data_IF_918947328184
#
_entry.id   IF_918947328184
#
_cell.length_a   1.000
_cell.length_b   1.000
_cell.length_c   1.000
_cell.angle_alpha   90.00
_cell.angle_beta   90.00
_cell.angle_gamma   90.00
#
_symmetry.space_group_name_H-M   'P 1'
#
loop_
_entity.id
_entity.type
_entity.pdbx_description
1 polymer ?
#
# COMPACT_ATOMS: atom_id res chain seq x y z
N UNK A 1 -2.35 13.38 11.79
CA UNK A 1 -1.46 12.52 12.97
C UNK A 1 -1.26 11.13 12.53
N UNK A 2 -0.21 10.88 12.96
CA UNK A 2 -0.01 9.62 12.94
C UNK A 2 0.68 8.85 13.97
N UNK A 3 0.38 7.25 14.29
CA UNK A 3 0.45 6.55 15.97
C UNK A 3 1.60 5.84 15.11
N UNK A 4 2.81 5.47 15.93
CA UNK A 4 3.76 4.54 16.05
C UNK A 4 3.38 3.15 16.87
N UNK A 5 3.12 2.46 16.08
CA UNK A 5 2.49 1.07 17.08
C UNK A 5 3.59 0.30 17.47
N UNK A 6 3.33 -1.28 17.34
CA UNK A 6 4.33 -1.93 17.75
C UNK A 6 5.09 -2.41 16.27
N UNK A 7 6.33 -2.58 16.54
CA UNK A 7 7.01 -2.86 15.19
C UNK A 7 6.66 -4.56 14.83
N UNK A 8 6.30 -4.70 13.85
CA UNK A 8 5.68 -5.89 13.05
C UNK A 8 6.48 -7.09 13.28
N UNK A 9 7.63 -6.21 11.92
CA UNK A 9 8.85 -7.24 11.39
C UNK A 9 9.81 -6.61 12.06
N UNK A 10 10.82 -6.68 13.12
CA UNK A 10 11.95 -6.24 13.75
C UNK A 10 13.17 -7.07 12.77
N UNK A 11 13.83 -6.10 12.27
CA UNK A 11 15.27 -6.29 12.14
C UNK A 11 16.49 -5.69 12.89
N UNK A 12 17.87 -6.21 11.95
CA UNK A 12 19.22 -5.19 12.45
C UNK A 12 18.68 -4.06 12.88
N UNK A 13 18.40 -2.95 12.04
CA UNK A 13 18.07 -1.42 12.20
C UNK A 13 16.82 -0.97 13.00
N UNK A 14 16.11 -1.82 12.53
CA UNK A 14 14.98 -1.26 13.80
C UNK A 14 14.45 -2.73 14.53
N UNK A 15 15.14 -3.02 15.37
CA UNK A 15 14.69 -3.97 16.75
C UNK A 15 13.45 -3.67 17.05
N UNK A 16 12.70 -4.74 17.57
CA UNK A 16 11.55 -5.00 18.64
C UNK A 16 11.92 -4.36 19.56
N UNK A 17 10.52 -3.07 20.12
CA UNK A 17 10.68 -1.89 21.53
C UNK A 17 10.51 -3.20 22.44
N UNK A 18 11.91 -3.18 23.10
CA UNK A 18 11.33 -2.86 24.84
C UNK A 18 11.27 -1.91 25.84
N UNK A 19 11.22 -0.68 25.47
CA UNK A 19 11.08 0.06 26.25
C UNK A 19 10.23 1.71 25.60
N UNK A 20 9.65 2.02 26.20
CA UNK A 20 8.31 3.42 25.78
C UNK A 20 9.86 4.30 25.51
N UNK A 21 10.90 4.76 25.65
CA UNK A 21 11.64 5.81 25.15
C UNK A 21 12.63 5.08 24.12
N UNK A 22 12.86 4.01 23.96
CA UNK A 22 13.20 3.22 22.55
C UNK A 22 12.57 3.71 21.53
N UNK A 23 11.04 3.70 21.48
CA UNK A 23 9.89 3.92 20.80
C UNK A 23 9.43 5.10 20.30
N UNK A 24 10.01 5.80 21.53
CA UNK A 24 9.69 7.52 20.88
C UNK A 24 10.85 7.93 20.33
N UNK A 25 12.23 7.47 20.51
CA UNK A 25 13.47 7.47 19.46
C UNK A 25 13.52 7.18 17.58
N UNK A 26 12.73 6.07 17.94
CA UNK A 26 12.37 5.49 16.57
C UNK A 26 11.50 6.31 16.08
N UNK A 27 10.38 6.97 16.31
CA UNK A 27 9.56 8.04 16.29
C UNK A 27 9.78 9.38 15.93
N UNK A 28 10.68 9.96 16.51
CA UNK A 28 11.87 11.33 16.36
C UNK A 28 12.65 10.89 14.88
N UNK A 29 13.03 9.61 14.85
CA UNK A 29 13.77 9.06 13.39
C UNK A 29 13.15 9.67 12.18
N UNK A 30 11.73 8.64 12.34
CA UNK A 30 11.14 8.51 11.44
C UNK A 30 10.43 9.57 11.27
N UNK A 31 10.08 10.84 11.81
CA UNK A 31 9.43 12.47 11.67
C UNK A 31 10.49 12.87 10.90
N UNK A 32 11.59 12.99 11.54
CA UNK A 32 12.44 13.80 10.56
C UNK A 32 13.13 13.15 9.37
N UNK A 33 13.26 12.01 9.39
CA UNK A 33 13.76 11.46 8.08
C UNK A 33 12.36 11.26 6.58
N UNK A 34 11.43 11.55 7.09
CA UNK A 34 10.05 11.31 6.60
C UNK A 34 9.49 12.83 6.20
N UNK A 35 10.22 13.63 6.94
CA UNK A 35 9.74 14.92 7.00
C UNK A 35 8.51 15.69 7.03
N UNK A 36 8.11 14.81 8.52
CA UNK A 36 6.50 14.96 8.92
C UNK A 36 6.53 16.44 9.31
N UNK A 37 5.89 16.89 9.03
CA UNK A 37 5.28 18.32 9.18
C UNK A 37 4.12 18.08 10.15
N UNK A 38 3.48 17.26 10.86
CA UNK A 38 2.38 17.12 11.29
C UNK A 38 2.86 16.77 13.02
N UNK A 39 1.74 16.31 13.86
CA UNK A 39 1.87 15.56 15.45
C UNK A 39 2.12 14.33 15.09
N UNK A 40 3.01 13.92 15.52
CA UNK A 40 3.03 11.79 15.62
C UNK A 40 2.78 11.72 16.90
N UNK A 41 2.11 11.20 17.41
CA UNK A 41 1.97 10.26 18.43
C UNK A 41 2.23 8.91 18.72
N UNK A 42 3.14 8.79 19.83
CA UNK A 42 3.31 6.90 20.05
C UNK A 42 2.43 6.07 21.52
N UNK A 43 2.22 5.20 20.49
CA UNK A 43 1.54 4.61 21.38
C UNK A 43 2.36 3.81 22.56
N UNK A 44 1.47 3.12 23.87
CA UNK A 44 2.26 2.39 24.19
C UNK A 44 2.99 0.89 24.22
N UNK A 45 3.37 0.23 25.24
CA UNK A 45 4.50 -0.75 24.38
C UNK A 45 2.85 -2.25 24.01
N UNK A 46 2.25 -2.34 24.92
CA UNK A 46 1.04 -2.97 24.73
C UNK A 46 0.27 -2.51 22.92
N UNK A 47 0.14 -1.66 22.57
CA UNK A 47 -0.58 -0.95 21.15
C UNK A 47 -1.74 -0.42 21.94
N UNK A 48 -1.95 -0.42 22.70
CA UNK A 48 -3.48 -0.01 23.23
C UNK A 48 -4.62 0.54 22.75
N UNK A 49 -3.41 1.91 21.72
CA UNK A 49 -4.76 2.87 20.92
C UNK A 49 -4.95 1.96 19.62
N UNK A 50 -3.68 1.11 19.50
CA UNK A 50 -3.88 0.35 17.66
C UNK A 50 -4.60 -0.31 17.87
N UNK A 51 -5.16 -1.43 19.19
CA UNK A 51 -6.14 -2.36 19.52
C UNK A 51 -7.68 -1.37 19.66
N UNK A 52 -7.67 -0.31 19.79
CA UNK A 52 -9.00 0.50 19.89
C UNK A 52 -9.65 1.15 18.42
N UNK A 53 -8.25 1.20 17.38
CA UNK A 53 -8.55 1.39 16.19
C UNK A 53 -8.87 0.02 15.77
N UNK A 54 -8.53 -1.20 15.70
CA UNK A 54 -9.19 -2.07 15.03
C UNK A 54 -8.44 -3.13 14.82
N UNK A 55 -6.76 -2.37 15.43
CA UNK A 55 -5.62 -3.49 15.13
C UNK A 55 -5.09 -3.62 13.76
N UNK A 56 -5.37 -2.40 12.61
CA UNK A 56 -5.02 -2.59 11.35
C UNK A 56 -3.30 -1.94 11.34
N UNK A 57 -2.60 -2.57 10.23
CA UNK A 57 -1.30 -1.84 10.12
C UNK A 57 -1.52 -0.55 9.69
N UNK A 58 -2.32 0.28 9.05
CA UNK A 58 -2.37 1.47 8.47
C UNK A 58 -3.83 2.09 8.33
N UNK A 59 -4.87 2.07 9.63
CA UNK A 59 -5.83 2.61 8.52
C UNK A 59 -6.03 3.76 9.27
N UNK A 60 -6.64 5.07 8.14
CA UNK A 60 -6.91 6.09 8.23
C UNK A 60 -8.47 6.98 8.88
N UNK A 61 -8.46 7.04 9.49
CA UNK A 61 -9.73 7.66 10.48
C UNK A 61 -9.76 9.31 9.66
N UNK A 62 -10.58 9.70 9.03
CA UNK A 62 -11.52 11.36 9.11
C UNK A 62 -12.21 11.68 10.21
N UNK A 63 -11.99 12.35 11.30
CA UNK A 63 -12.92 12.83 12.58
C UNK A 63 -13.45 14.12 11.68
N UNK A 64 -14.23 14.47 12.18
CA UNK A 64 -15.48 15.52 11.96
C UNK A 64 -14.90 16.87 13.22
N UNK A 65 -15.50 18.30 12.59
CA UNK A 65 -15.63 19.14 13.75
C UNK A 65 -16.13 18.56 15.08
N UNK A 66 -17.70 17.94 15.04
CA UNK A 66 -18.06 17.52 16.11
C UNK A 66 -17.87 16.25 17.09
N UNK A 67 -15.97 16.14 16.18
CA UNK A 67 -15.40 14.91 17.20
C UNK A 67 -15.71 13.64 16.16
N UNK A 68 -17.03 13.03 15.51
CA UNK A 68 -17.36 11.53 14.78
C UNK A 68 -16.31 11.65 13.86
N UNK A 69 -16.27 9.95 13.25
CA UNK A 69 -15.60 9.52 12.39
C UNK A 69 -16.43 10.07 11.13
N UNK A 70 -16.30 10.99 9.63
CA UNK A 70 -16.61 11.09 9.38
C UNK A 70 -16.52 10.20 7.97
N UNK A 71 -15.23 9.01 7.89
CA UNK A 71 -14.75 8.44 6.99
C UNK A 71 -13.84 7.64 7.36
N UNK A 72 -13.88 6.32 7.13
CA UNK A 72 -12.63 5.25 7.53
C UNK A 72 -12.09 4.86 5.99
N UNK A 73 -10.58 4.69 5.63
CA UNK A 73 -10.14 3.78 5.04
C UNK A 73 -9.08 3.01 5.62
N UNK A 74 -9.31 1.26 5.42
CA UNK A 74 -8.57 0.80 6.02
C UNK A 74 -7.40 -0.05 5.23
N UNK A 75 -6.81 1.02 4.37
CA UNK A 75 -5.62 0.41 3.83
C UNK A 75 -5.19 2.06 3.25
N UNK A 76 -4.60 3.22 3.96
CA UNK A 76 -4.17 4.59 3.40
C UNK A 76 -3.54 4.76 2.36
N UNK A 77 -4.77 5.61 1.71
CA UNK A 77 -4.63 5.79 0.39
C UNK A 77 -4.64 7.08 0.08
N UNK A 78 -3.68 7.69 -0.35
CA UNK A 78 -3.70 9.14 -0.58
C UNK A 78 -4.91 9.96 -1.78
N UNK A 79 -5.05 9.43 -2.99
CA UNK A 79 -6.10 9.88 -3.76
C UNK A 79 -7.14 9.69 -3.14
N UNK A 80 -8.10 8.54 -2.22
CA UNK A 80 -9.04 8.42 -1.77
C UNK A 80 -9.00 9.31 -0.24
N UNK A 81 -8.36 9.73 0.64
CA UNK A 81 -8.09 10.51 1.41
C UNK A 81 -8.23 11.91 0.95
N UNK A 82 -7.99 12.28 -0.30
CA UNK A 82 -7.75 13.39 -0.71
C UNK A 82 -9.55 13.85 -1.63
N UNK A 83 -9.80 13.01 -1.96
CA UNK A 83 -11.47 12.66 -2.47
C UNK A 83 -12.53 13.34 -1.23
N UNK A 84 -11.88 12.21 -0.38
CA UNK A 84 -12.80 12.53 1.38
C UNK A 84 -12.78 13.62 2.05
N UNK A 85 -11.84 14.77 1.76
CA UNK A 85 -11.50 15.55 2.45
C UNK A 85 -12.23 16.72 1.73
N UNK A 86 -12.12 16.52 0.61
CA UNK A 86 -12.61 17.95 -0.30
C UNK A 86 -14.02 17.79 -0.25
N UNK A 87 -14.62 16.52 0.05
CA UNK A 87 -15.81 16.27 0.15
C UNK A 87 -16.22 17.15 1.65
N UNK A 88 -15.93 16.38 2.42
CA UNK A 88 -16.11 16.75 3.65
C UNK A 88 -15.33 18.59 3.82
N UNK A 89 -14.62 19.27 3.41
CA UNK A 89 -14.89 20.75 3.44
C UNK A 89 -15.66 21.36 2.83
N UNK A 90 -16.52 20.59 1.41
CA UNK A 90 -17.79 20.69 0.62
C UNK A 90 -19.04 20.85 2.02
N UNK A 91 -19.54 20.04 2.77
CA UNK A 91 -19.81 20.20 3.66
C UNK A 91 -20.11 20.62 5.19
N UNK A 92 -18.66 21.59 4.94
CA UNK A 92 -18.64 22.57 6.05
C UNK A 92 -17.69 21.73 7.23
N UNK A 93 -16.58 20.94 6.79
CA UNK A 93 -16.40 19.75 8.06
C UNK A 93 -17.24 18.92 9.10
N UNK A 94 -18.22 18.54 8.42
CA UNK A 94 -19.33 18.23 9.45
C UNK A 94 -19.95 17.21 8.35
N UNK A 95 -19.93 15.97 9.54
CA UNK A 95 -21.38 14.58 8.81
C UNK A 95 -20.51 13.69 8.00
N UNK A 96 -20.68 12.90 7.68
CA UNK A 96 -20.37 11.62 6.88
C UNK A 96 -19.52 11.88 5.35
N UNK A 97 -18.46 11.56 4.95
CA UNK A 97 -18.36 10.97 3.60
C UNK A 97 -18.95 9.95 3.13
N UNK A 98 -19.34 10.55 1.38
CA UNK A 98 -20.12 9.82 0.92
C UNK A 98 -19.08 8.49 0.70
N UNK A 99 -20.06 7.20 0.98
CA UNK A 99 -19.20 5.56 0.91
C UNK A 99 -18.77 5.79 2.78
N UNK A 100 -17.98 6.37 3.27
CA UNK A 100 -18.06 6.52 4.67
C UNK A 100 -16.84 6.01 5.13
N UNK A 101 -16.97 4.61 4.14
CA UNK A 101 -16.25 3.63 4.66
C UNK A 101 -15.32 2.76 3.27
N UNK A 102 -13.63 2.81 3.01
CA UNK A 102 -13.18 2.23 1.77
C UNK A 102 -12.06 1.09 2.53
N UNK A 103 -12.51 -0.19 2.20
CA UNK A 103 -12.16 -1.61 2.66
C UNK A 103 -10.91 -2.24 1.43
N UNK A 104 -10.70 -1.17 0.01
CA UNK A 104 -9.83 -1.48 -1.03
C UNK A 104 -8.53 -1.64 -0.26
N UNK A 105 -8.11 -2.42 -0.83
CA UNK A 105 -6.68 -2.59 -0.47
C UNK A 105 -5.88 -2.52 -1.63
N UNK A 106 -5.39 -1.37 -1.45
CA UNK A 106 -4.72 0.04 -1.95
C UNK A 106 -3.11 -0.77 -2.22
N UNK A 107 -2.78 -1.99 -3.30
CA UNK A 107 -1.71 -2.46 -3.35
C UNK A 107 -0.60 -2.01 -3.38
N UNK A 108 -0.85 -1.43 -4.87
CA UNK A 108 -0.49 -0.22 -6.15
C UNK A 108 0.93 0.53 -5.12
N UNK A 109 0.66 1.48 -4.67
CA UNK A 109 1.45 2.08 -3.83
C UNK A 109 2.66 1.07 -2.75
N UNK A 110 2.02 0.39 -2.13
CA UNK A 110 2.94 -0.37 -1.37
C UNK A 110 3.77 -1.17 -2.53
N UNK A 111 3.43 -1.82 -3.50
CA UNK A 111 4.20 -2.44 -4.58
C UNK A 111 5.61 -1.45 -4.87
N UNK A 112 5.29 -0.31 -5.53
CA UNK A 112 5.95 0.60 -6.03
C UNK A 112 7.11 0.92 -5.09
N UNK A 113 6.57 1.41 -3.71
CA UNK A 113 7.51 2.12 -2.83
C UNK A 113 7.41 1.20 -1.52
N UNK A 114 7.13 0.32 -1.03
CA UNK A 114 7.30 -0.45 0.12
C UNK A 114 8.32 -1.21 0.71
N UNK A 115 9.06 -1.44 -0.54
CA UNK A 115 10.50 -2.11 -0.23
C UNK A 115 11.44 -0.92 0.75
N UNK A 116 11.08 0.54 0.24
CA UNK A 116 11.90 1.47 1.23
C UNK A 116 11.75 0.71 2.95
N UNK A 117 10.74 0.66 3.00
CA UNK A 117 10.37 0.45 4.56
C UNK A 117 10.73 -0.80 4.91
N UNK A 118 10.98 -1.63 4.05
CA UNK A 118 11.24 -2.82 4.24
C UNK A 118 12.62 -3.66 4.29
N UNK A 119 13.08 -2.73 3.84
CA UNK A 119 14.58 -3.24 3.72
C UNK A 119 15.53 -2.46 5.10
N UNK A 120 14.44 -1.61 5.94
CA UNK A 120 14.56 -1.14 7.65
C UNK A 120 15.03 -2.45 8.41
N UNK A 121 14.13 -3.72 8.19
CA UNK A 121 14.27 -5.06 8.76
C UNK A 121 14.90 -5.93 8.12
N UNK A 122 15.44 -5.37 7.50
CA UNK A 122 16.29 -7.09 6.17
C UNK A 122 17.20 -7.50 7.52
N UNK A 123 17.60 -8.93 7.24
CA UNK A 123 16.73 -9.89 6.11
C UNK A 123 15.26 -10.36 6.53
N UNK A 124 15.00 -9.80 8.07
CA UNK A 124 13.85 -10.81 9.23
C UNK A 124 12.68 -9.97 8.77
N UNK A 125 12.78 -8.95 8.21
CA UNK A 125 11.37 -8.30 7.51
C UNK A 125 10.51 -8.81 6.09
N UNK A 126 12.02 -9.23 5.44
CA UNK A 126 11.56 -10.02 3.81
C UNK A 126 11.04 -11.62 4.21
N UNK A 127 11.87 -12.40 4.93
CA UNK A 127 11.52 -13.56 5.67
C UNK A 127 10.50 -13.41 6.10
N UNK A 128 10.30 -13.13 6.66
CA UNK A 128 9.05 -13.19 7.70
C UNK A 128 7.55 -12.83 6.65
N UNK A 129 7.44 -11.53 5.58
CA UNK A 129 6.75 -11.22 4.97
C UNK A 129 6.35 -12.45 4.05
N UNK A 130 7.37 -12.73 3.55
CA UNK A 130 7.22 -13.30 2.52
C UNK A 130 6.78 -14.70 2.71
N UNK A 131 7.02 -15.39 3.35
CA UNK A 131 6.72 -16.42 3.99
C UNK A 131 5.25 -16.79 4.94
N UNK A 132 4.63 -15.54 4.94
CA UNK A 132 3.31 -15.59 5.62
C UNK A 132 2.14 -14.89 4.73
N UNK A 133 2.85 -14.19 3.73
CA UNK A 133 1.99 -14.15 2.28
C UNK A 133 3.03 -14.32 1.20
N UNK A 134 3.28 -15.21 0.25
CA UNK A 134 4.10 -15.44 -0.91
C UNK A 134 4.09 -14.35 -1.76
N UNK A 135 4.99 -13.44 -2.01
CA UNK A 135 4.65 -12.18 -2.87
C UNK A 135 4.43 -10.87 -2.47
N UNK A 136 4.78 -10.63 -0.89
CA UNK A 136 4.36 -9.88 -0.35
C UNK A 136 5.70 -8.87 -0.19
N UNK A 137 6.63 -9.48 -0.12
CA UNK A 137 8.17 -8.99 0.20
C UNK A 137 8.63 -8.80 -1.26
N UNK A 138 8.90 -9.95 -2.23
CA UNK A 138 9.05 -10.11 -3.38
C UNK A 138 8.63 -9.15 -4.38
N UNK A 139 7.44 -8.47 -4.10
CA UNK A 139 6.79 -7.62 -4.75
C UNK A 139 6.86 -6.05 -4.99
N UNK A 140 6.92 -5.89 -3.93
CA UNK A 140 7.43 -4.36 -2.94
C UNK A 140 8.85 -4.54 -3.91
N UNK A 141 9.88 -5.30 -3.61
CA UNK A 141 11.32 -5.10 -4.06
C UNK A 141 11.48 -4.85 -5.74
N UNK A 142 10.46 -5.66 -6.06
CA UNK A 142 10.46 -5.81 -7.92
C UNK A 142 9.63 -4.47 -8.23
N UNK A 143 8.98 -4.00 -7.44
CA UNK A 143 7.97 -2.91 -7.86
C UNK A 143 9.22 -1.68 -7.64
N UNK A 144 9.67 -1.64 -6.14
CA UNK A 144 10.72 -0.62 -6.38
C UNK A 144 11.59 -0.33 -7.06
N UNK A 145 12.63 -1.11 -7.84
CA UNK A 145 13.04 -1.42 -8.94
C UNK A 145 12.13 -0.74 -9.99
N UNK A 146 11.28 -0.91 -10.52
CA UNK A 146 10.10 -0.23 -11.71
C UNK A 146 10.15 1.21 -10.87
N UNK A 147 10.06 1.71 -9.83
CA UNK A 147 9.81 2.80 -9.29
C UNK A 147 10.00 4.09 -10.14
N UNK A 148 10.37 4.75 -10.73
CA UNK A 148 10.71 5.03 -12.01
C UNK A 148 9.59 5.17 -13.01
N UNK A 149 9.21 4.36 -13.22
CA UNK A 149 8.02 4.38 -14.30
C UNK A 149 6.71 4.18 -13.49
N UNK A 150 6.95 3.66 -12.64
CA UNK A 150 5.69 3.30 -11.57
C UNK A 150 5.05 4.44 -11.14
N UNK A 151 5.68 5.05 -10.16
CA UNK A 151 5.64 6.35 -9.36
C UNK A 151 4.42 7.81 -10.18
N UNK A 152 4.91 7.81 -10.81
CA UNK A 152 3.82 8.70 -11.57
C UNK A 152 2.82 8.27 -11.83
N UNK A 153 2.46 7.09 -11.49
CA UNK A 153 1.10 6.48 -11.72
C UNK A 153 0.17 6.17 -10.44
N UNK A 154 1.13 5.50 -9.61
CA UNK A 154 0.71 4.86 -7.94
C UNK A 154 0.84 5.58 -6.94
N UNK A 155 2.21 6.83 -6.95
CA UNK A 155 2.46 7.48 -5.45
C UNK A 155 1.70 9.23 -6.29
N UNK A 156 0.42 9.40 -6.28
CA UNK A 156 -0.26 10.13 -6.59
C UNK A 156 -0.57 10.76 -5.42
N UNK A 157 -1.15 11.42 -4.82
CA UNK A 157 -1.52 12.42 -3.87
C UNK A 157 -3.34 12.73 -4.31
N UNK A 158 -3.42 12.86 -6.00
CA UNK A 158 -4.64 13.25 -6.38
C UNK A 158 -5.24 12.24 -7.66
N UNK A 159 -6.65 11.58 -7.40
CA UNK A 159 -6.88 10.61 -8.12
C UNK A 159 -6.47 10.83 -9.50
N UNK A 160 -6.13 9.83 -10.32
CA UNK A 160 -6.38 9.63 -11.70
C UNK A 160 -7.27 10.54 -12.93
N UNK A 161 -7.51 11.95 -13.42
CA UNK A 161 -8.58 12.13 -14.45
C UNK A 161 -9.16 10.92 -14.91
N UNK A 162 -10.45 11.15 -15.41
CA UNK A 162 -11.19 9.49 -15.77
C UNK A 162 -10.29 9.24 -17.38
N UNK A 163 -10.19 10.30 -18.14
CA UNK A 163 -9.65 9.95 -19.24
C UNK A 163 -7.78 8.83 -19.06
N UNK A 164 -7.37 9.29 -17.74
CA UNK A 164 -6.27 8.20 -17.98
C UNK A 164 -6.51 6.80 -17.11
N UNK A 165 -7.73 7.06 -16.94
CA UNK A 165 -8.52 5.79 -15.93
C UNK A 165 -8.40 4.84 -16.96
N UNK A 166 -9.29 5.42 -18.15
CA UNK A 166 -9.91 4.85 -19.44
C UNK A 166 -8.57 4.78 -20.23
N UNK A 167 -7.64 5.35 -20.96
CA UNK A 167 -6.42 4.78 -21.24
C UNK A 167 -5.48 3.79 -20.67
N UNK A 168 -5.47 3.73 -19.40
CA UNK A 168 -4.83 2.49 -18.51
C UNK A 168 -5.49 1.44 -18.41
N UNK A 169 -6.81 1.26 -18.61
CA UNK A 169 -7.77 0.12 -18.81
C UNK A 169 -7.90 -0.18 -20.27
N UNK A 170 -7.69 0.49 -20.79
CA UNK A 170 -7.86 0.26 -22.83
C UNK A 170 -6.09 -0.66 -23.12
N UNK A 171 -5.37 0.42 -22.22
CA UNK A 171 -3.95 -0.24 -22.71
C UNK A 171 -3.35 -1.86 -21.96
N UNK A 172 -4.38 -2.43 -20.68
CA UNK A 172 -3.67 -3.03 -20.18
C UNK A 172 -5.08 -4.48 -20.25
N UNK A 173 -6.13 -4.12 -21.19
CA UNK A 173 -7.13 -5.43 -21.82
C UNK A 173 -6.45 -5.20 -23.24
N UNK A 174 -5.62 -4.19 -23.47
CA UNK A 174 -4.85 -4.51 -25.42
C UNK A 174 -3.42 -5.33 -24.60
N UNK A 175 -2.71 -5.36 -23.56
CA UNK A 175 -1.70 -6.50 -23.30
C UNK A 175 -2.30 -7.94 -23.04
N UNK A 176 -3.33 -7.80 -22.30
CA UNK A 176 -3.33 -9.15 -21.92
C UNK A 176 -4.29 -9.49 -23.28
N UNK A 177 -4.83 -8.86 -24.41
CA UNK A 177 -5.28 -9.80 -25.63
C UNK A 177 -4.79 -10.12 -26.26
N UNK A 178 -2.92 -9.58 -26.24
CA UNK A 178 -1.80 -9.88 -27.01
C UNK A 178 -1.25 -10.97 -26.19
N UNK A 179 -0.99 -11.17 -24.96
CA UNK A 179 -0.20 -12.09 -24.52
C UNK A 179 -1.32 -13.13 -24.90
N UNK A 180 -2.22 -13.33 -24.33
CA UNK A 180 -3.17 -14.30 -24.47
C UNK A 180 -3.10 -14.72 -26.28
N UNK A 181 -2.95 -13.60 -27.14
CA UNK A 181 -3.18 -14.42 -28.45
C UNK A 181 -1.49 -14.48 -28.93
N UNK A 182 -0.77 -14.42 -28.02
CA UNK A 182 1.09 -15.08 -28.62
C UNK A 182 0.74 -16.57 -27.78
N UNK A 183 0.03 -16.33 -26.35
CA UNK A 183 0.19 -17.87 -25.65
C UNK A 183 -0.55 -19.01 -27.13
N UNK A 184 -1.54 -18.36 -27.05
CA UNK A 184 -2.79 -19.38 -28.05
C UNK A 184 -1.86 -19.82 -29.26
N UNK A 185 -0.86 -19.31 -30.19
CA UNK A 185 -0.34 -19.36 -31.03
C UNK A 185 1.22 -20.25 -30.89
N UNK A 186 1.57 -19.83 -29.48
CA UNK A 186 3.16 -20.90 -29.20
C UNK A 186 2.17 -22.56 -29.20
N UNK A 187 1.17 -22.53 -28.27
CA UNK A 187 0.53 -23.76 -27.96
C UNK A 187 0.10 -24.75 -29.27
N UNK A 188 -0.40 -23.89 -30.20
CA UNK A 188 -0.94 -23.96 -31.85
C UNK A 188 0.31 -24.90 -32.36
N UNK A 189 1.59 -23.84 -32.37
CA UNK A 189 2.68 -24.45 -33.11
C UNK A 189 3.71 -25.65 -32.24
N UNK A 190 3.49 -25.64 -31.05
CA UNK A 190 3.70 -27.23 -30.34
C UNK A 190 2.93 -28.44 -30.79
N UNK A 191 1.86 -28.25 -30.56
CA UNK A 191 0.90 -29.29 -31.07
C UNK A 191 1.38 -29.79 -32.39
N UNK A 192 1.17 -28.81 -33.70
CA UNK A 192 1.86 -28.91 -34.91
C UNK A 192 3.00 -30.03 -34.69
N UNK A 193 4.14 -29.70 -33.96
CA UNK A 193 5.56 -29.87 -34.18
C UNK A 193 5.20 -31.78 -33.62
N UNK A 194 4.17 -31.52 -32.29
CA UNK A 194 4.40 -33.24 -31.82
C UNK A 194 3.61 -33.92 -32.42
N UNK A 195 2.43 -33.71 -33.51
CA UNK A 195 1.48 -34.56 -34.05
C UNK A 195 2.71 -34.81 -35.59
N UNK A 196 3.45 -34.06 -36.18
CA UNK A 196 4.68 -34.36 -37.26
C UNK A 196 5.55 -35.13 -36.76
N UNK A 197 6.12 -35.16 -35.34
CA UNK A 197 6.79 -36.22 -35.08
C UNK A 197 5.92 -37.60 -34.97
N UNK A 198 4.96 -38.14 -34.69
CA UNK A 198 4.12 -39.29 -34.67
C UNK A 198 3.84 -39.67 -35.84
N UNK A 199 4.13 -38.75 -36.68
CA UNK A 199 3.99 -39.40 -38.30
C UNK A 199 5.15 -39.80 -38.92
N UNK A 200 6.09 -39.98 -37.93
CA UNK A 200 7.48 -40.78 -38.68
C UNK A 200 7.97 -42.02 -37.86
#
# INVERSE_FOLDING_TARGET
>A
MDVVIRQAHPGADVPAYHSFEQKMRDAESYRREDGIGWSVLVDDLEGTTHQVYGGLADPTYLIDADGRVAFYNMWTHAPTLHEALEELQQQGWRGKVKGGVDQTPHLLPSMTDGWKGLRRGWPQSFIDLETSVPGMASGPWLGYQLRPLLAPLTLRSKPLPPSAKLGLTAGAAALLFLGVRSLRSRLAADSGRVRARNKR
#
